data_IF_081909938261
#
_entry.id   IF_081909938261
#
_cell.length_a   1.000
_cell.length_b   1.000
_cell.length_c   1.000
_cell.angle_alpha   90.00
_cell.angle_beta   90.00
_cell.angle_gamma   90.00
#
_symmetry.space_group_name_H-M   'P 1'
#
loop_
_entity.id
_entity.type
_entity.pdbx_description
1 polymer ?
#
# COMPACT_ATOMS: atom_id res chain seq x y z
N UNK A 1 -10.63 15.63 3.11
CA UNK A 1 -10.31 13.75 2.90
C UNK A 1 -9.17 13.87 4.20
N UNK A 2 -9.17 12.46 4.72
CA UNK A 2 -8.35 11.79 5.42
C UNK A 2 -6.99 11.40 4.66
N UNK A 3 -5.83 12.11 5.40
CA UNK A 3 -4.14 12.04 4.52
C UNK A 3 -3.96 10.53 4.22
N UNK A 4 -4.81 9.09 4.51
CA UNK A 4 -4.46 8.09 4.21
C UNK A 4 -5.05 8.13 2.55
N UNK A 5 -5.74 8.79 1.88
CA UNK A 5 -6.71 8.76 0.92
C UNK A 5 -5.82 9.76 0.16
N UNK A 6 -5.23 10.62 0.45
CA UNK A 6 -4.62 11.94 -0.26
C UNK A 6 -3.06 11.18 -0.86
N UNK A 7 -2.78 10.16 -0.12
CA UNK A 7 -1.72 9.11 0.20
C UNK A 7 -1.46 8.23 -1.07
N UNK A 8 -2.66 7.31 -0.90
CA UNK A 8 -2.69 6.67 -1.99
C UNK A 8 -3.44 7.13 -2.86
N UNK A 9 -3.86 8.51 -3.25
CA UNK A 9 -4.44 8.74 -4.75
C UNK A 9 -2.88 9.23 -5.22
N UNK A 10 -1.79 9.87 -4.67
CA UNK A 10 -0.91 10.53 -4.92
C UNK A 10 -0.24 9.13 -5.04
N UNK A 11 0.12 8.15 -4.73
CA UNK A 11 1.06 6.94 -5.08
C UNK A 11 0.18 5.89 -6.60
N UNK A 12 -1.05 6.58 -6.41
CA UNK A 12 -1.46 5.86 -7.85
C UNK A 12 -1.51 6.53 -9.12
N UNK A 13 -1.32 7.82 -8.50
CA UNK A 13 -1.08 8.94 -9.72
C UNK A 13 0.89 8.76 -10.24
N UNK A 14 1.77 8.78 -9.01
CA UNK A 14 3.04 8.41 -9.56
C UNK A 14 2.74 6.83 -10.08
N UNK A 15 1.83 6.03 -10.08
CA UNK A 15 2.39 4.56 -10.31
C UNK A 15 1.68 5.14 -12.07
N UNK A 16 0.44 6.18 -12.45
CA UNK A 16 -0.01 6.11 -13.43
C UNK A 16 1.47 6.76 -14.27
N UNK A 17 2.22 7.76 -13.82
CA UNK A 17 3.04 8.66 -14.23
C UNK A 17 4.17 7.84 -14.61
N UNK A 18 4.38 6.11 -13.50
CA UNK A 18 5.64 5.94 -13.86
C UNK A 18 5.54 4.73 -15.27
N UNK A 19 4.16 4.26 -15.37
CA UNK A 19 3.86 3.67 -16.24
C UNK A 19 3.74 4.48 -17.89
N UNK A 20 3.11 5.50 -17.75
CA UNK A 20 3.43 6.34 -19.05
C UNK A 20 5.12 6.48 -19.63
N UNK A 21 5.44 6.57 -18.23
CA UNK A 21 7.40 6.95 -18.83
C UNK A 21 7.59 5.37 -19.43
N UNK A 22 7.30 4.58 -18.14
CA UNK A 22 7.71 3.58 -19.14
C UNK A 22 7.72 3.31 -20.41
N UNK A 23 6.59 3.61 -21.27
CA UNK A 23 6.44 3.78 -22.13
C UNK A 23 6.98 4.21 -23.64
N UNK A 24 7.42 5.54 -22.76
CA UNK A 24 8.51 6.11 -23.87
C UNK A 24 9.72 6.57 -24.04
N UNK A 25 9.92 6.08 -22.47
CA UNK A 25 11.30 6.41 -22.31
C UNK A 25 12.27 5.16 -21.95
N UNK A 26 13.09 4.77 -22.00
CA UNK A 26 13.70 3.33 -21.55
C UNK A 26 14.35 4.09 -20.01
N UNK A 27 13.74 3.72 -18.87
CA UNK A 27 14.21 4.18 -17.08
C UNK A 27 15.20 3.08 -16.61
N UNK A 28 15.67 3.88 -15.79
CA UNK A 28 16.55 3.31 -15.39
C UNK A 28 15.87 1.37 -14.05
N UNK A 29 16.64 0.39 -14.18
CA UNK A 29 15.84 -0.73 -13.38
C UNK A 29 15.77 -0.83 -12.48
N UNK A 30 15.89 0.38 -11.64
CA UNK A 30 14.93 0.77 -10.47
C UNK A 30 13.52 1.42 -10.63
N UNK A 31 13.07 1.93 -11.59
CA UNK A 31 11.70 2.49 -12.08
C UNK A 31 11.10 1.61 -12.50
N UNK A 32 11.49 0.85 -13.12
CA UNK A 32 10.96 -0.58 -14.36
C UNK A 32 10.30 -1.38 -13.20
N UNK A 33 11.59 -1.55 -12.45
CA UNK A 33 11.33 -3.35 -11.30
C UNK A 33 10.98 -2.66 -9.86
N UNK A 34 11.66 -1.97 -9.22
CA UNK A 34 10.71 -1.69 -7.82
C UNK A 34 10.15 -0.81 -7.77
N UNK A 35 9.71 0.33 -8.39
CA UNK A 35 9.23 1.99 -7.68
C UNK A 35 7.45 0.98 -8.12
N UNK A 36 6.95 0.37 -8.68
CA UNK A 36 5.90 0.12 -9.26
C UNK A 36 5.63 -1.09 -7.72
N UNK A 37 6.36 -2.35 -7.14
CA UNK A 37 5.97 -3.28 -6.71
C UNK A 37 5.78 -2.25 -5.30
N UNK A 38 7.05 -1.04 -4.65
CA UNK A 38 6.32 -0.39 -4.03
C UNK A 38 5.31 0.59 -3.72
N UNK A 39 4.62 1.27 -4.66
CA UNK A 39 3.47 1.82 -5.09
C UNK A 39 2.21 1.14 -5.19
N UNK A 40 2.57 -0.07 -5.05
CA UNK A 40 0.99 -0.85 -5.11
C UNK A 40 0.53 -1.33 -4.03
N UNK A 41 1.52 -1.24 -3.01
CA UNK A 41 0.53 -2.03 -1.76
C UNK A 41 -0.25 -0.36 -0.95
N UNK A 42 0.13 0.40 -1.13
CA UNK A 42 -0.21 2.07 -0.66
C UNK A 42 -1.58 2.57 -1.62
N UNK A 43 -1.87 1.61 -2.39
CA UNK A 43 -2.72 2.28 -3.41
C UNK A 43 -3.76 1.03 -3.61
N UNK A 44 -3.34 -0.12 -3.17
CA UNK A 44 -4.49 -1.30 -3.08
C UNK A 44 -5.13 -1.11 -1.35
N UNK A 45 -4.41 -1.29 -0.18
CA UNK A 45 -4.71 -1.00 0.92
C UNK A 45 -5.59 0.65 0.85
N UNK A 46 -5.42 1.35 0.06
CA UNK A 46 -6.47 2.96 -0.26
C UNK A 46 -7.73 2.39 -0.89
N UNK A 47 -7.68 1.64 -1.36
CA UNK A 47 -8.92 1.07 -2.26
C UNK A 47 -10.01 0.29 -1.22
N UNK A 48 -9.09 -0.94 -0.60
CA UNK A 48 -9.66 -1.57 0.20
C UNK A 48 -10.09 -1.02 1.87
N UNK A 49 -9.30 0.23 2.01
CA UNK A 49 -9.66 1.02 2.86
C UNK A 49 -11.23 1.82 2.77
N UNK A 50 -11.23 2.65 1.66
CA UNK A 50 -12.19 3.02 0.75
C UNK A 50 -13.76 2.34 0.73
N UNK A 51 -13.35 0.78 0.16
CA UNK A 51 -14.70 0.00 -0.25
C UNK A 51 -15.05 -0.36 1.71
N UNK A 52 -13.73 -0.62 2.38
CA UNK A 52 -14.71 -1.15 3.83
C UNK A 52 -15.13 0.35 4.63
N UNK A 53 -15.11 1.33 4.31
CA UNK A 53 -15.84 2.58 5.00
C UNK A 53 -16.91 3.14 4.41
N UNK A 54 -16.89 2.75 3.15
CA UNK A 54 -17.99 2.69 1.78
C UNK A 54 -19.37 1.70 2.01
N UNK A 55 -19.20 0.06 2.23
CA UNK A 55 -19.91 -0.65 3.00
C UNK A 55 -20.22 -0.59 4.34
N UNK A 56 -19.28 -0.98 4.95
CA UNK A 56 -19.81 -0.51 6.64
C UNK A 56 -20.30 0.76 6.64
N UNK A 57 -20.25 1.75 6.48
CA UNK A 57 -21.09 2.88 6.59
C UNK A 57 -20.53 4.17 7.89
N UNK A 58 -19.34 2.75 8.40
CA UNK A 58 -18.57 3.53 9.99
C UNK A 58 -16.88 4.27 9.22
N UNK A 59 -17.07 5.16 9.11
CA UNK A 59 -16.25 5.77 8.74
C UNK A 59 -14.77 5.92 9.51
N UNK A 60 -14.97 5.57 11.03
CA UNK A 60 -14.24 4.86 11.59
C UNK A 60 -12.68 3.52 11.55
N UNK A 61 -13.69 2.93 10.75
CA UNK A 61 -12.66 1.58 10.18
C UNK A 61 -11.33 1.74 9.85
N UNK A 62 -10.42 1.05 10.26
CA UNK A 62 -9.25 1.04 9.76
C UNK A 62 -8.63 -0.46 9.48
N UNK A 63 -7.19 -0.24 9.01
CA UNK A 63 -7.06 -1.61 8.39
C UNK A 63 -6.01 -1.62 9.39
N UNK A 64 -6.11 -2.77 10.29
CA UNK A 64 -5.19 -3.55 11.20
C UNK A 64 -3.95 -3.77 10.29
N UNK A 65 -2.37 -3.18 11.20
CA UNK A 65 -1.39 -3.64 10.67
C UNK A 65 -1.34 -5.48 9.86
N UNK A 66 -1.87 -6.01 11.05
CA UNK A 66 -2.47 -7.48 10.61
C UNK A 66 -3.04 -7.33 9.63
N UNK A 67 -3.38 -6.95 9.61
CA UNK A 67 -4.64 -7.21 8.09
C UNK A 67 -4.17 -6.62 6.72
N UNK A 68 -2.87 -5.27 6.75
CA UNK A 68 -2.30 -5.04 5.75
C UNK A 68 -0.87 -5.26 5.34
N UNK A 69 -0.56 -6.66 6.27
CA UNK A 69 0.65 -7.22 6.39
C UNK A 69 0.42 -8.71 5.98
N UNK A 70 -1.28 -8.93 6.11
CA UNK A 70 -1.63 -10.23 5.63
C UNK A 70 -1.82 -10.05 4.09
N UNK A 71 -2.23 -8.89 3.98
CA UNK A 71 -2.44 -8.48 1.92
C UNK A 71 -1.21 -7.98 1.51
N UNK A 72 -0.10 -7.59 2.85
CA UNK A 72 1.16 -7.81 1.54
C UNK A 72 1.92 -9.58 1.10
N UNK A 73 1.63 -9.97 2.53
CA UNK A 73 1.75 -11.47 2.21
C UNK A 73 1.61 -12.02 0.97
N UNK A 74 -0.15 -11.84 0.98
CA UNK A 74 -0.85 -12.32 0.04
C UNK A 74 -0.17 -12.16 -1.39
N UNK A 75 -0.16 -10.64 -1.84
CA UNK A 75 0.95 -10.30 -2.56
C UNK A 75 1.91 -10.61 -3.28
N UNK A 76 3.11 -11.12 -2.17
CA UNK A 76 4.16 -11.49 -1.95
C UNK A 76 3.93 -13.19 -2.61
N UNK A 77 3.26 -13.59 -1.88
CA UNK A 77 3.11 -15.01 -2.38
C UNK A 77 2.55 -15.13 -4.32
N UNK A 78 1.62 -14.31 -4.55
CA UNK A 78 1.11 -14.02 -5.87
C UNK A 78 1.93 -13.83 -6.95
N UNK A 79 3.14 -12.60 -6.59
CA UNK A 79 3.93 -12.45 -7.52
C UNK A 79 5.22 -13.08 -7.46
N UNK A 80 5.26 -13.69 -6.49
CA UNK A 80 6.95 -14.33 -6.37
C UNK A 80 6.19 -15.99 -6.46
N UNK A 81 5.59 -16.47 -6.47
CA UNK A 81 5.48 -18.12 -6.83
C UNK A 81 4.59 -18.31 -7.73
N UNK A 82 3.27 -17.52 -7.97
CA UNK A 82 2.52 -17.75 -9.05
C UNK A 82 2.80 -16.81 -10.09
N UNK A 83 2.95 -16.01 -10.25
CA UNK A 83 3.62 -15.04 -11.90
C UNK A 83 4.74 -15.95 -12.55
N UNK A 84 6.00 -16.38 -12.06
CA UNK A 84 7.07 -16.83 -12.39
C UNK A 84 6.62 -17.74 -13.23
N UNK A 85 5.96 -19.04 -12.88
CA UNK A 85 5.58 -20.05 -13.66
C UNK A 85 4.80 -19.39 -14.95
N UNK A 86 3.62 -18.16 -15.11
CA UNK A 86 3.33 -17.79 -15.74
C UNK A 86 3.79 -16.94 -16.82
N UNK A 87 5.33 -16.59 -16.63
CA UNK A 87 5.72 -15.28 -17.44
C UNK A 87 7.38 -15.55 -16.99
N UNK A 88 8.58 -16.37 -17.82
CA UNK A 88 9.56 -16.28 -17.14
C UNK A 88 10.59 -14.57 -17.45
N UNK A 89 9.76 -13.69 -16.89
CA UNK A 89 10.14 -12.18 -16.97
C UNK A 89 10.53 -11.96 -15.36
N UNK A 90 9.59 -12.61 -14.38
CA UNK A 90 9.94 -12.27 -12.94
C UNK A 90 10.80 -12.97 -12.55
N UNK A 91 11.35 -12.47 -11.51
CA UNK A 91 12.99 -13.59 -10.98
C UNK A 91 11.98 -13.32 -9.29
N UNK A 92 11.80 -14.22 -8.77
CA UNK A 92 12.10 -14.36 -7.23
C UNK A 92 12.69 -13.40 -6.80
N UNK A 93 12.65 -12.00 -6.28
CA UNK A 93 13.48 -11.47 -6.04
C UNK A 93 13.11 -10.86 -4.36
N UNK A 94 13.70 -11.47 -3.68
CA UNK A 94 13.22 -10.89 -2.38
C UNK A 94 12.72 -9.60 -1.33
N UNK A 95 13.79 -8.56 -2.47
CA UNK A 95 13.65 -7.24 -2.60
C UNK A 95 12.15 -6.55 -2.91
N UNK A 96 11.20 -7.40 -3.79
CA UNK A 96 9.77 -6.72 -4.11
C UNK A 96 8.64 -7.82 -2.71
N UNK A 97 9.21 -8.71 -2.37
CA UNK A 97 8.30 -8.68 -1.28
C UNK A 97 8.93 -8.11 -0.05
N UNK A 98 10.12 -7.41 0.45
CA UNK A 98 10.07 -6.41 1.20
C UNK A 98 9.88 -4.59 1.12
N UNK A 99 9.43 -4.91 -0.54
CA UNK A 99 9.44 -3.44 -0.86
C UNK A 99 7.47 -3.37 -0.75
N UNK A 100 6.69 -4.84 -0.96
CA UNK A 100 5.16 -4.97 -0.43
C UNK A 100 4.77 -4.34 0.98
N UNK A 101 5.88 -5.28 2.03
CA UNK A 101 5.87 -4.95 3.23
C UNK A 101 6.41 -3.54 3.60
N UNK A 102 7.14 -2.58 3.16
CA UNK A 102 7.62 -1.50 3.20
C UNK A 102 6.29 -0.62 2.94
N UNK A 103 5.68 -0.36 1.61
CA UNK A 103 4.39 -0.11 0.77
C UNK A 103 3.52 0.13 2.28
N UNK A 104 2.67 -1.25 2.06
CA UNK A 104 1.94 -1.27 3.22
C UNK A 104 2.12 -0.49 5.20
N UNK A 105 3.08 -0.44 5.24
CA UNK A 105 3.72 -0.21 6.23
C UNK A 105 3.79 1.25 6.12
N UNK A 106 4.31 1.93 5.41
CA UNK A 106 4.18 3.29 4.79
C UNK A 106 2.55 3.64 4.85
N UNK A 107 1.64 2.98 4.26
CA UNK A 107 0.23 3.43 4.29
C UNK A 107 -0.37 3.32 5.83
N UNK A 108 -0.06 2.39 6.48
CA UNK A 108 -0.26 1.98 7.62
C UNK A 108 0.28 3.31 8.81
N UNK A 109 1.50 3.81 8.64
CA UNK A 109 2.06 5.11 9.22
C UNK A 109 0.69 6.41 8.69
N UNK A 110 0.43 6.82 7.79
CA UNK A 110 -0.26 7.57 7.26
C UNK A 110 -1.07 7.58 7.98
N UNK A 111 -1.74 6.44 7.43
CA UNK A 111 -3.23 5.99 8.46
C UNK A 111 -3.27 6.36 10.14
N UNK A 112 -2.40 6.51 10.83
CA UNK A 112 -2.36 6.58 11.96
C UNK A 112 -2.29 8.06 12.61
N UNK A 113 -2.19 8.96 11.01
CA UNK A 113 -1.99 10.67 11.77
C UNK A 113 -3.46 11.34 11.35
N UNK A 114 -4.48 10.14 10.92
CA UNK A 114 -5.75 10.95 10.70
C UNK A 114 -6.63 11.03 12.25
N UNK A 115 -5.97 9.89 12.79
CA UNK A 115 -6.47 9.65 14.06
C UNK A 115 -6.34 11.68 15.07
N UNK A 116 -7.59 11.99 15.77
CA UNK A 116 -7.61 13.03 16.64
C UNK A 116 -6.63 12.70 17.32
N UNK A 117 -5.87 13.55 17.53
CA UNK A 117 -5.13 13.30 19.12
C UNK A 117 -5.88 13.06 19.96
N UNK A 118 -5.01 11.36 20.96
CA UNK A 118 -6.02 11.06 22.03
C UNK A 118 -5.55 12.14 23.38
N UNK A 119 -6.35 13.28 23.27
CA UNK A 119 -6.83 13.45 24.29
C UNK A 119 -6.99 12.16 25.85
N UNK A 120 -5.92 12.45 26.26
CA UNK A 120 -5.87 11.18 27.07
C UNK A 120 -7.08 11.14 28.52
N UNK A 121 -8.43 11.18 28.37
CA UNK A 121 -9.50 11.39 29.45
C UNK A 121 -8.64 10.39 30.44
N UNK A 122 -7.50 10.05 30.70
CA UNK A 122 -7.00 9.49 32.28
C UNK A 122 -6.60 10.89 33.25
N UNK A 123 -7.68 11.50 33.36
CA UNK A 123 -7.80 12.28 35.18
C UNK A 123 -9.21 12.86 35.50
N UNK A 124 -10.03 11.76 35.51
CA UNK A 124 -11.07 12.40 36.46
C UNK A 124 -11.26 11.42 37.28
N UNK A 125 -10.83 10.30 37.78
CA UNK A 125 -10.84 9.11 38.68
C UNK A 125 -9.67 8.93 40.00
N UNK A 126 -9.21 9.69 39.89
CA UNK A 126 -8.72 10.19 41.37
C UNK A 126 -8.82 11.36 42.55
#
# INVERSE_FOLDING_TARGET
MKKSYLFSILCCSLFLVNLFLLKFFFLPEFFSSYLNDLLCMPVVLGICLFLIRKFSRKEQLKISLFSAFSLAAFYSLYFELYLPEVTQRYTADVVDVLLYFTGAFAFWLVQRKDDPPIISEKKKAA
#
